data_IF_638894574469
#
_entry.id   IF_638894574469
#
_cell.length_a   1.000
_cell.length_b   1.000
_cell.length_c   1.000
_cell.angle_alpha   90.00
_cell.angle_beta   90.00
_cell.angle_gamma   90.00
#
_symmetry.space_group_name_H-M   'P 1'
#
loop_
_entity.id
_entity.type
_entity.pdbx_description
1 polymer ?
#
# COMPACT_ATOMS: atom_id res chain seq x y z
N UNK A 1 -62.12 20.95 28.87
CA UNK A 1 -60.71 20.93 29.67
C UNK A 1 -59.88 21.63 28.98
N UNK A 2 -59.35 22.52 28.76
CA UNK A 2 -58.22 23.45 28.02
C UNK A 2 -57.07 22.62 28.07
N UNK A 3 -57.03 21.92 27.22
CA UNK A 3 -55.14 21.29 27.03
C UNK A 3 -54.47 22.12 26.87
N UNK A 4 -53.33 22.79 28.30
CA UNK A 4 -52.67 23.97 27.64
C UNK A 4 -51.28 22.79 27.46
N UNK A 5 -50.99 23.11 25.74
CA UNK A 5 -49.83 22.47 25.79
C UNK A 5 -48.43 23.37 26.28
N UNK A 6 -47.63 22.57 26.83
CA UNK A 6 -46.54 23.74 27.85
C UNK A 6 -45.87 23.94 26.45
N UNK A 7 -45.39 24.36 25.33
CA UNK A 7 -44.36 24.39 24.44
C UNK A 7 -43.69 25.12 24.87
N UNK A 8 -42.37 24.63 25.35
CA UNK A 8 -41.27 24.98 26.08
C UNK A 8 -40.56 26.00 24.99
N UNK A 9 -40.60 27.17 26.18
CA UNK A 9 -40.66 28.74 25.30
C UNK A 9 -38.74 28.84 24.84
N UNK A 10 -38.37 27.74 24.22
CA UNK A 10 -36.96 27.79 23.86
C UNK A 10 -37.50 28.34 22.40
N UNK A 11 -36.30 29.52 22.67
CA UNK A 11 -35.98 30.15 21.26
C UNK A 11 -35.32 29.05 19.84
N UNK A 12 -36.11 29.43 19.00
CA UNK A 12 -35.46 28.57 17.58
C UNK A 12 -34.26 28.31 17.37
N UNK A 13 -34.03 27.16 16.90
CA UNK A 13 -32.47 26.77 16.47
C UNK A 13 -32.04 28.42 15.86
N UNK A 14 -30.66 29.00 15.93
CA UNK A 14 -30.06 29.50 14.75
C UNK A 14 -29.80 28.87 13.22
N UNK A 15 -30.02 29.47 12.42
CA UNK A 15 -29.71 28.99 10.86
C UNK A 15 -28.25 28.98 10.47
N UNK A 16 -28.11 30.58 10.93
CA UNK A 16 -26.86 31.43 10.25
C UNK A 16 -25.74 31.92 11.65
N UNK A 17 -24.88 32.04 11.39
CA UNK A 17 -24.15 32.87 12.59
C UNK A 17 -23.83 34.24 12.02
N UNK A 18 -22.84 35.05 12.92
CA UNK A 18 -23.01 36.41 13.01
C UNK A 18 -21.65 36.84 11.94
N UNK A 19 -21.30 35.57 11.00
CA UNK A 19 -21.03 36.03 9.54
C UNK A 19 -21.76 35.37 8.31
N UNK A 20 -23.02 35.24 8.70
CA UNK A 20 -24.06 35.07 7.69
C UNK A 20 -23.63 33.78 6.94
N UNK A 21 -22.70 32.90 7.72
CA UNK A 21 -22.57 31.52 7.43
C UNK A 21 -23.70 30.55 8.04
N UNK A 22 -24.15 29.26 7.66
CA UNK A 22 -24.62 28.27 8.03
C UNK A 22 -24.00 27.89 9.37
N UNK A 23 -25.03 27.94 10.44
CA UNK A 23 -24.17 27.17 11.55
C UNK A 23 -24.15 25.75 11.74
N UNK A 24 -22.92 24.78 12.22
CA UNK A 24 -22.93 23.78 12.12
C UNK A 24 -23.19 23.02 13.45
N UNK A 25 -23.66 21.63 13.28
CA UNK A 25 -23.81 20.99 14.43
C UNK A 25 -22.26 20.04 14.80
N UNK A 26 -21.88 20.58 16.27
CA UNK A 26 -20.60 20.58 16.99
C UNK A 26 -20.71 19.43 18.22
N UNK A 27 -20.07 19.01 18.53
CA UNK A 27 -20.02 18.03 19.60
C UNK A 27 -18.98 18.75 20.82
N UNK A 28 -19.11 19.26 21.44
CA UNK A 28 -18.39 19.45 22.99
C UNK A 28 -17.59 18.48 23.41
N UNK A 29 -16.84 18.70 23.81
CA UNK A 29 -15.38 17.55 24.65
C UNK A 29 -14.92 18.16 25.69
N UNK A 30 -15.36 19.62 26.72
CA UNK A 30 -15.12 19.92 27.87
C UNK A 30 -15.54 19.00 28.96
N UNK A 31 -15.62 19.16 30.39
CA UNK A 31 -15.44 18.09 31.44
C UNK A 31 -16.69 18.82 31.48
N UNK A 32 -17.51 19.96 31.43
CA UNK A 32 -18.72 20.65 31.99
C UNK A 32 -19.52 20.43 31.37
N UNK A 33 -19.48 20.12 30.18
CA UNK A 33 -20.77 19.64 28.53
C UNK A 33 -19.99 18.57 27.99
N UNK A 34 -19.67 17.19 28.70
CA UNK A 34 -19.13 16.54 27.75
C UNK A 34 -20.23 15.83 26.46
N UNK A 35 -20.02 15.44 25.45
CA UNK A 35 -20.57 14.65 24.23
C UNK A 35 -21.81 15.58 24.03
N UNK A 36 -21.75 17.10 24.30
CA UNK A 36 -23.09 17.33 23.91
C UNK A 36 -22.77 18.25 22.42
N UNK A 37 -24.24 18.28 22.13
CA UNK A 37 -24.08 18.96 20.85
C UNK A 37 -24.57 20.43 20.85
N UNK A 38 -23.83 20.94 20.42
CA UNK A 38 -24.27 22.33 19.74
C UNK A 38 -24.55 22.84 18.34
N UNK A 39 -25.29 23.95 17.62
CA UNK A 39 -24.89 24.69 16.74
C UNK A 39 -24.14 25.66 16.98
N UNK A 40 -23.26 25.91 16.04
CA UNK A 40 -22.50 27.18 16.26
C UNK A 40 -21.49 27.71 14.97
N UNK A 41 -20.55 28.32 15.25
CA UNK A 41 -19.38 28.88 14.01
C UNK A 41 -18.90 27.94 13.62
N UNK A 42 -18.65 27.97 12.19
CA UNK A 42 -17.32 26.83 11.35
C UNK A 42 -16.27 26.63 12.40
N UNK A 43 -15.84 27.59 12.41
CA UNK A 43 -14.53 28.42 12.95
C UNK A 43 -14.51 28.24 14.78
N UNK A 44 -15.52 28.08 15.32
CA UNK A 44 -15.72 28.36 16.74
C UNK A 44 -14.67 27.60 17.52
N UNK A 45 -13.53 26.62 16.97
CA UNK A 45 -12.53 26.42 17.65
C UNK A 45 -11.19 26.54 16.96
N UNK A 46 -11.91 27.19 15.89
CA UNK A 46 -10.57 28.05 15.51
C UNK A 46 -10.17 29.46 16.04
N UNK A 47 -10.96 30.06 16.62
CA UNK A 47 -10.64 31.40 17.83
C UNK A 47 -11.35 32.14 17.20
N UNK A 48 -12.29 31.98 16.15
CA UNK A 48 -13.55 33.37 16.18
C UNK A 48 -14.11 33.76 17.23
N UNK A 49 -14.39 34.98 17.05
CA UNK A 49 -14.60 35.93 18.04
C UNK A 49 -16.67 35.53 18.10
N UNK A 50 -16.84 34.89 17.12
CA UNK A 50 -18.34 34.87 16.78
C UNK A 50 -19.16 34.03 18.36
N UNK A 51 -20.39 34.51 18.55
CA UNK A 51 -21.06 34.40 20.18
C UNK A 51 -22.07 33.13 19.54
N UNK A 52 -22.50 33.04 17.92
CA UNK A 52 -23.77 32.06 17.62
C UNK A 52 -23.77 30.82 18.46
N UNK A 53 -24.69 30.72 19.27
CA UNK A 53 -24.28 28.90 20.00
C UNK A 53 -25.56 28.89 20.34
N UNK A 54 -25.82 27.49 20.34
CA UNK A 54 -27.61 26.96 20.49
C UNK A 54 -27.04 25.60 20.96
N UNK A 55 -27.51 25.19 22.11
CA UNK A 55 -27.53 23.40 22.59
C UNK A 55 -28.71 23.07 21.98
N UNK A 56 -28.00 21.78 21.42
CA UNK A 56 -29.30 20.42 20.73
C UNK A 56 -29.33 19.79 21.98
N UNK A 57 -28.59 19.53 22.80
CA UNK A 57 -29.15 18.17 23.36
C UNK A 57 -29.24 18.87 24.97
N UNK A 58 -30.06 18.01 25.91
CA UNK A 58 -30.30 18.24 27.14
C UNK A 58 -28.85 18.26 28.07
N UNK A 59 -28.90 18.91 29.42
CA UNK A 59 -27.39 18.57 30.34
C UNK A 59 -27.52 17.30 30.93
N UNK A 60 -26.03 16.46 30.96
CA UNK A 60 -25.95 15.57 32.07
C UNK A 60 -26.85 15.85 33.43
N UNK A 61 -27.25 15.10 33.77
CA UNK A 61 -28.05 15.14 35.04
C UNK A 61 -27.46 15.28 36.25
N UNK A 62 -26.39 15.00 36.47
CA UNK A 62 -25.37 14.89 37.30
C UNK A 62 -23.95 15.05 36.67
N UNK A 63 -22.67 15.55 38.23
CA UNK A 63 -21.63 15.41 37.57
C UNK A 63 -20.77 14.13 37.41
N UNK A 64 -21.41 13.04 38.41
CA UNK A 64 -21.29 11.77 38.15
C UNK A 64 -20.89 11.08 36.78
N UNK A 65 -21.92 11.35 36.24
CA UNK A 65 -21.93 11.43 34.73
C UNK A 65 -21.37 12.17 33.60
N UNK A 66 -21.44 13.34 33.87
CA UNK A 66 -20.27 14.22 33.36
C UNK A 66 -18.69 13.97 33.42
N UNK A 67 -18.34 12.97 34.57
CA UNK A 67 -17.12 13.01 34.81
C UNK A 67 -17.18 11.62 34.13
N UNK A 68 -17.84 10.78 33.90
CA UNK A 68 -17.94 9.19 33.37
C UNK A 68 -17.78 9.44 31.97
N UNK A 69 -18.38 9.79 31.23
CA UNK A 69 -18.39 10.57 30.06
C UNK A 69 -17.53 11.00 29.61
N UNK A 70 -17.09 12.13 30.34
CA UNK A 70 -14.95 12.64 29.95
C UNK A 70 -14.27 11.60 30.11
N UNK A 71 -14.40 10.99 30.98
CA UNK A 71 -13.33 9.74 31.09
C UNK A 71 -13.61 8.55 29.65
N UNK A 72 -14.38 8.77 29.18
CA UNK A 72 -14.60 7.76 28.49
C UNK A 72 -14.22 8.41 26.70
N UNK A 73 -14.12 9.84 27.10
CA UNK A 73 -13.80 10.71 25.50
C UNK A 73 -12.21 10.60 25.03
N UNK A 74 -11.38 10.52 26.94
CA UNK A 74 -10.04 10.67 27.01
C UNK A 74 -9.18 9.42 27.05
N UNK A 75 -9.98 8.40 27.26
CA UNK A 75 -9.51 7.32 26.62
C UNK A 75 -10.00 6.82 25.44
N UNK A 76 -10.61 7.18 24.79
CA UNK A 76 -10.95 7.11 23.19
C UNK A 76 -9.74 8.03 22.72
N UNK A 77 -9.48 8.65 23.23
CA UNK A 77 -8.51 9.73 22.46
C UNK A 77 -6.73 8.97 22.82
N UNK A 78 -6.83 8.15 23.78
CA UNK A 78 -5.51 7.60 24.22
C UNK A 78 -5.64 6.64 23.19
N UNK A 79 -6.06 5.95 22.85
CA UNK A 79 -6.21 4.91 22.07
C UNK A 79 -6.53 5.32 20.93
N UNK A 80 -6.77 6.00 19.73
CA UNK A 80 -6.37 6.54 18.53
C UNK A 80 -5.14 6.81 18.70
N UNK A 81 -4.21 7.94 19.58
CA UNK A 81 -3.22 8.23 19.43
C UNK A 81 -2.39 6.51 19.44
N UNK A 82 -2.36 5.79 20.13
CA UNK A 82 -1.66 4.75 20.33
C UNK A 82 -1.81 3.56 18.75
N UNK A 83 -3.39 3.76 18.05
CA UNK A 83 -3.36 2.90 16.99
C UNK A 83 -2.47 3.78 16.39
N UNK A 84 -2.14 5.17 15.85
CA UNK A 84 -2.02 5.67 14.76
C UNK A 84 -0.53 5.52 15.02
N UNK A 85 0.17 5.81 16.23
CA UNK A 85 1.56 5.32 16.99
C UNK A 85 1.71 4.13 15.93
N UNK A 86 1.43 2.75 16.35
CA UNK A 86 1.42 1.37 15.67
C UNK A 86 1.15 1.42 14.24
N UNK A 87 0.07 2.01 13.57
CA UNK A 87 0.34 1.97 11.97
C UNK A 87 1.66 3.11 11.49
N UNK A 88 1.90 4.21 12.11
CA UNK A 88 3.58 4.52 11.78
C UNK A 88 4.54 3.93 12.40
N UNK A 89 4.42 3.08 13.22
CA UNK A 89 5.38 2.09 13.34
C UNK A 89 5.50 0.84 12.39
N UNK A 90 4.53 0.40 11.76
CA UNK A 90 4.08 -0.48 10.80
C UNK A 90 4.30 -0.26 9.02
N UNK A 91 4.08 1.14 9.01
CA UNK A 91 4.21 1.84 7.91
C UNK A 91 6.12 1.74 7.41
N UNK A 92 6.73 1.95 8.66
CA UNK A 92 8.07 1.95 8.33
C UNK A 92 8.64 0.51 7.97
N UNK A 93 8.10 -0.07 9.02
CA UNK A 93 8.85 -1.75 8.94
C UNK A 93 8.32 -2.20 7.44
N UNK A 94 7.42 -1.73 7.18
CA UNK A 94 6.66 -2.20 5.29
C UNK A 94 7.75 -1.33 4.70
N UNK A 95 8.17 -0.22 4.83
CA UNK A 95 9.06 0.55 4.06
C UNK A 95 10.66 0.10 3.92
N UNK A 96 11.05 -0.30 4.87
CA UNK A 96 12.68 -1.07 5.26
C UNK A 96 12.25 -2.33 4.56
N UNK A 97 11.03 -3.09 4.86
CA UNK A 97 10.92 -4.93 4.40
C UNK A 97 11.19 -4.49 3.02
N UNK A 98 10.33 -4.02 2.13
CA UNK A 98 10.25 -3.34 0.80
C UNK A 98 11.70 -2.79 0.33
N UNK A 99 11.98 -2.07 0.85
CA UNK A 99 13.67 -1.65 0.26
C UNK A 99 14.52 -3.01 0.33
N UNK A 100 14.61 -3.57 1.25
CA UNK A 100 15.34 -5.13 1.50
C UNK A 100 15.04 -5.82 0.36
N UNK A 101 13.63 -5.99 -0.06
CA UNK A 101 13.28 -7.15 -1.10
C UNK A 101 13.53 -6.59 -1.92
N UNK A 102 13.78 -5.12 -2.49
CA UNK A 102 13.94 -5.00 -4.24
C UNK A 102 15.14 -5.09 -4.02
N UNK A 103 16.43 -5.24 -3.29
CA UNK A 103 17.76 -5.02 -3.04
C UNK A 103 17.88 -6.89 -3.51
N UNK A 104 17.23 -7.78 -2.48
CA UNK A 104 17.11 -9.01 -2.83
C UNK A 104 16.85 -9.30 -4.36
N UNK A 105 15.76 -8.89 -4.60
CA UNK A 105 15.12 -9.02 -5.98
C UNK A 105 16.50 -8.19 -6.86
N UNK A 106 17.00 -7.38 -6.97
CA UNK A 106 17.84 -6.92 -7.82
C UNK A 106 19.24 -7.98 -8.09
N UNK A 107 19.75 -8.49 -6.50
CA UNK A 107 20.85 -9.65 -7.07
C UNK A 107 20.13 -10.88 -7.50
N UNK A 108 19.14 -11.47 -7.48
CA UNK A 108 18.28 -12.67 -8.14
C UNK A 108 18.40 -12.40 -9.34
N UNK A 109 17.87 -10.97 -9.85
CA UNK A 109 17.83 -10.71 -10.93
C UNK A 109 19.17 -11.24 -11.84
N UNK A 110 20.67 -10.49 -11.30
CA UNK A 110 21.99 -10.64 -11.63
C UNK A 110 22.29 -11.81 -12.02
N UNK A 111 21.81 -12.89 -10.72
CA UNK A 111 22.42 -14.22 -10.87
C UNK A 111 21.85 -15.13 -12.03
N UNK A 112 20.41 -14.74 -12.27
CA UNK A 112 19.78 -15.12 -13.22
C UNK A 112 20.27 -14.87 -14.90
N UNK A 113 20.94 -13.82 -14.96
CA UNK A 113 21.65 -13.04 -16.16
C UNK A 113 23.04 -14.04 -16.28
N UNK A 114 23.49 -14.11 -14.99
CA UNK A 114 24.76 -15.05 -15.44
C UNK A 114 24.92 -16.08 -15.81
N UNK A 115 23.73 -16.63 -15.14
CA UNK A 115 23.36 -17.88 -15.28
C UNK A 115 22.70 -18.69 -16.61
N UNK A 116 21.92 -17.50 -17.24
CA UNK A 116 21.73 -17.74 -18.78
C UNK A 116 22.83 -17.47 -19.57
N UNK A 117 23.88 -16.76 -19.43
CA UNK A 117 25.10 -16.58 -19.94
C UNK A 117 25.75 -17.90 -19.94
N UNK A 118 26.08 -18.38 -18.83
CA UNK A 118 26.76 -19.58 -18.58
C UNK A 118 26.15 -20.79 -19.19
N UNK A 119 24.74 -20.94 -19.69
CA UNK A 119 24.25 -21.68 -20.63
C UNK A 119 24.20 -21.59 -21.63
N UNK A 120 23.99 -20.47 -21.88
CA UNK A 120 23.92 -20.09 -23.93
C UNK A 120 25.35 -20.54 -24.09
N UNK A 121 26.75 -20.44 -23.34
CA UNK A 121 28.02 -21.04 -23.55
C UNK A 121 28.31 -21.98 -23.60
N UNK A 122 27.69 -22.78 -22.44
CA UNK A 122 27.87 -24.47 -22.55
C UNK A 122 27.17 -24.94 -23.69
N UNK A 123 25.81 -24.53 -24.25
CA UNK A 123 25.28 -24.99 -25.52
C UNK A 123 25.98 -24.76 -26.85
N UNK A 124 26.53 -23.25 -26.75
CA UNK A 124 27.44 -22.76 -28.06
C UNK A 124 28.78 -23.88 -27.87
N UNK A 125 29.38 -24.20 -26.99
CA UNK A 125 30.38 -25.21 -27.24
C UNK A 125 30.18 -26.59 -27.42
N UNK A 126 29.02 -27.22 -26.82
CA UNK A 126 28.30 -28.47 -27.61
C UNK A 126 28.52 -28.43 -28.83
N UNK A 127 27.48 -27.47 -29.61
CA UNK A 127 27.30 -26.97 -31.13
C UNK A 127 28.56 -27.15 -31.07
N UNK A 128 29.70 -26.15 -31.52
CA UNK A 128 30.69 -25.92 -32.12
C UNK A 128 31.19 -27.33 -32.23
N UNK A 129 31.22 -28.02 -31.36
CA UNK A 129 32.27 -29.49 -31.12
C UNK A 129 31.43 -30.10 -31.86
N UNK A 130 30.06 -30.61 -31.43
CA UNK A 130 29.38 -31.63 -33.14
C UNK A 130 29.66 -31.33 -34.12
N UNK A 131 30.28 -29.69 -34.55
CA UNK A 131 29.80 -29.16 -35.90
C UNK A 131 31.42 -30.09 -36.12
N UNK A 132 32.33 -29.74 -35.42
CA UNK A 132 33.95 -30.19 -35.98
C UNK A 132 34.11 -31.17 -36.13
N UNK A 133 33.53 -32.42 -35.24
CA UNK A 133 33.25 -33.76 -35.39
C UNK A 133 32.87 -34.23 -37.02
N UNK A 134 31.72 -33.71 -36.77
CA UNK A 134 30.86 -34.00 -38.23
C UNK A 134 31.86 -33.49 -39.26
N UNK A 135 32.20 -32.08 -39.44
CA UNK A 135 33.39 -31.82 -40.68
C UNK A 135 34.80 -32.58 -40.39
N UNK A 136 35.23 -33.15 -39.80
CA UNK A 136 36.16 -33.95 -39.45
C UNK A 136 35.54 -35.68 -40.01
N UNK A 137 34.65 -36.01 -39.88
CA UNK A 137 34.14 -37.53 -40.02
C UNK A 137 33.69 -37.04 -41.48
N UNK A 138 33.10 -36.14 -42.09
CA UNK A 138 32.53 -36.27 -43.28
C UNK A 138 34.31 -36.11 -45.04
N UNK A 139 35.41 -35.34 -44.39
CA UNK A 139 36.42 -34.81 -44.44
C UNK A 139 37.52 -36.27 -44.64
N UNK A 140 37.04 -37.43 -43.50
CA UNK A 140 38.20 -38.73 -43.50
C UNK A 140 36.75 -39.48 -44.19
N UNK A 141 35.73 -39.67 -44.52
CA UNK A 141 34.91 -40.65 -45.67
C UNK A 141 35.71 -39.85 -47.23
N UNK A 142 35.09 -38.87 -47.59
CA UNK A 142 36.03 -38.08 -48.87
C UNK A 142 37.32 -38.62 -49.35
N UNK A 143 38.41 -38.83 -47.98
CA UNK A 143 39.51 -39.37 -48.27
C UNK A 143 39.73 -40.86 -48.63
N UNK A 144 38.91 -41.45 -47.73
CA UNK A 144 38.54 -43.12 -47.89
C UNK A 144 37.85 -43.27 -49.45
N UNK A 145 36.92 -42.61 -50.18
CA UNK A 145 36.14 -42.64 -51.28
C UNK A 145 37.26 -42.64 -52.43
N UNK A 146 38.13 -41.41 -52.27
CA UNK A 146 39.07 -41.31 -53.23
C UNK A 146 40.18 -42.12 -53.66
N UNK A 147 40.39 -43.47 -52.91
CA UNK A 147 41.26 -44.35 -52.71
C UNK A 147 40.55 -45.96 -53.49
N UNK A 148 39.48 -45.82 -54.29
CA UNK A 148 39.20 -47.29 -54.93
C UNK A 148 39.62 -46.85 -56.59
N UNK A 149 40.54 -46.96 -57.04
CA UNK A 149 41.06 -47.52 -58.54
C UNK A 149 40.21 -48.75 -59.65
N UNK A 150 39.73 -48.47 -60.33
CA UNK A 150 39.97 -50.23 -61.48
C UNK A 150 40.58 -49.78 -62.72
N UNK A 151 42.18 -49.66 -63.15
CA UNK A 151 42.41 -50.02 -64.37
C UNK A 151 43.49 -51.23 -64.40
N UNK A 152 42.17 -52.08 -64.21
CA UNK A 152 43.13 -53.51 -64.79
C UNK A 152 43.40 -53.53 -66.21
N UNK A 153 44.82 -54.03 -66.49
CA UNK A 153 44.71 -54.50 -67.64
C UNK A 153 45.67 -55.21 -67.70
N UNK A 154 45.10 -56.58 -67.99
CA UNK A 154 45.77 -57.66 -68.35
C UNK A 154 47.04 -57.69 -69.54
N UNK A 155 47.76 -58.16 -69.65
CA UNK A 155 48.61 -58.39 -70.56
C UNK A 155 49.63 -59.71 -70.16
N UNK A 156 49.16 -60.99 -71.00
CA UNK A 156 49.83 -62.59 -70.97
C UNK A 156 50.71 -62.53 -72.28
N UNK A 157 51.65 -63.30 -71.78
CA UNK A 157 52.73 -63.39 -72.76
C UNK A 157 53.15 -64.23 -73.93
N UNK A 158 53.18 -64.07 -75.28
CA UNK A 158 54.23 -64.56 -76.29
C UNK A 158 54.27 -64.12 -77.75
#
# INVERSE_FOLDING_TARGET
MSSSSNRSNRPPPPTHCEHDQPVIRQTSRTIDFPLRRFLGCVEYYNGSKCKTFYWLDPELPNDYYKQEVFNLIQKEKRMKEDMYGKIRYLEREIEFQKSTMEKEMFLLQLELKESKSSVLLMFAEIVMDAFTVVIKVDSKTKMTAGHLSPNGVISRPN
#
